data_IF_972623528516
#
_entry.id   IF_972623528516
#
_cell.length_a   1.000
_cell.length_b   1.000
_cell.length_c   1.000
_cell.angle_alpha   90.00
_cell.angle_beta   90.00
_cell.angle_gamma   90.00
#
_symmetry.space_group_name_H-M   'P 1'
#
loop_
_entity.id
_entity.type
_entity.pdbx_description
1 polymer ?
#
# COMPACT_ATOMS: atom_id res chain seq x y z
N UNK A 1 -64.30 -23.64 -48.91
CA UNK A 1 -62.88 -22.57 -48.71
C UNK A 1 -62.66 -23.18 -47.22
N UNK A 2 -61.23 -23.47 -48.03
CA UNK A 2 -60.30 -23.55 -46.31
C UNK A 2 -59.54 -22.25 -46.11
N UNK A 3 -59.40 -21.83 -44.55
CA UNK A 3 -58.51 -20.51 -43.97
C UNK A 3 -56.88 -21.43 -44.01
N UNK A 4 -56.24 -21.08 -44.84
CA UNK A 4 -54.47 -20.95 -44.17
C UNK A 4 -54.47 -20.76 -42.94
N UNK A 5 -54.08 -21.26 -42.20
CA UNK A 5 -53.33 -21.33 -40.71
C UNK A 5 -51.67 -20.85 -41.20
N UNK A 6 -51.09 -19.54 -41.06
CA UNK A 6 -50.03 -19.40 -41.46
C UNK A 6 -49.05 -19.94 -39.36
N UNK A 7 -47.91 -20.49 -39.92
CA UNK A 7 -47.33 -20.51 -38.12
C UNK A 7 -46.90 -19.51 -38.12
N UNK A 8 -46.95 -18.57 -36.87
CA UNK A 8 -45.75 -17.65 -36.22
C UNK A 8 -44.63 -17.85 -35.89
N UNK A 9 -43.66 -17.55 -36.68
CA UNK A 9 -42.18 -17.84 -36.42
C UNK A 9 -42.07 -16.95 -35.39
N UNK A 10 -41.73 -18.17 -33.98
CA UNK A 10 -41.07 -16.94 -32.75
C UNK A 10 -39.44 -16.65 -32.43
N UNK A 11 -38.73 -16.18 -32.87
CA UNK A 11 -37.19 -15.53 -32.95
C UNK A 11 -37.20 -15.26 -31.41
N UNK A 12 -36.43 -16.43 -31.16
CA UNK A 12 -35.66 -16.36 -29.69
C UNK A 12 -34.43 -15.35 -30.04
N UNK A 13 -34.14 -14.21 -29.49
CA UNK A 13 -33.23 -13.64 -29.54
C UNK A 13 -31.97 -13.95 -28.25
N UNK A 14 -31.58 -14.47 -28.63
CA UNK A 14 -30.49 -15.15 -27.60
C UNK A 14 -29.61 -13.88 -26.96
N UNK A 15 -30.09 -13.25 -25.58
CA UNK A 15 -29.05 -12.69 -25.12
C UNK A 15 -27.95 -13.06 -24.24
N UNK A 16 -26.27 -12.99 -25.05
CA UNK A 16 -25.67 -13.52 -24.39
C UNK A 16 -25.04 -12.34 -23.81
N UNK A 17 -25.22 -12.67 -22.36
CA UNK A 17 -24.90 -11.93 -21.11
C UNK A 17 -22.89 -12.13 -21.79
N UNK A 18 -22.40 -11.19 -21.97
CA UNK A 18 -20.69 -11.15 -22.28
C UNK A 18 -20.58 -11.24 -20.26
N UNK A 19 -20.38 -12.41 -19.62
CA UNK A 19 -19.47 -12.71 -18.01
C UNK A 19 -18.07 -11.98 -18.52
N UNK A 20 -18.42 -9.75 -18.38
CA UNK A 20 -16.78 -9.68 -18.40
C UNK A 20 -16.23 -10.38 -16.42
N UNK A 21 -15.77 -11.21 -16.84
CA UNK A 21 -14.91 -11.74 -15.74
C UNK A 21 -14.10 -10.98 -15.30
N UNK A 22 -14.52 -10.06 -14.10
CA UNK A 22 -13.79 -8.86 -13.65
C UNK A 22 -12.08 -9.60 -13.28
N UNK A 23 -11.08 -9.52 -14.05
CA UNK A 23 -9.82 -9.68 -13.40
C UNK A 23 -9.30 -9.66 -12.47
N UNK A 24 -9.26 -10.68 -11.80
CA UNK A 24 -8.60 -9.73 -10.37
C UNK A 24 -7.48 -9.14 -10.93
N UNK A 25 -6.81 -8.11 -9.47
CA UNK A 25 -5.94 -7.33 -9.07
C UNK A 25 -4.73 -8.49 -9.73
N UNK A 26 -3.82 -7.86 -11.04
CA UNK A 26 -2.66 -8.65 -11.33
C UNK A 26 -1.37 -8.09 -10.48
N UNK A 27 -0.43 -8.78 -10.46
CA UNK A 27 1.22 -8.06 -9.84
C UNK A 27 1.42 -6.99 -10.24
N UNK A 28 1.29 -6.90 -11.65
CA UNK A 28 2.05 -5.73 -12.42
C UNK A 28 0.59 -4.82 -12.21
N UNK A 29 -0.66 -5.21 -13.00
CA UNK A 29 -1.08 -3.85 -11.87
C UNK A 29 -1.24 -3.39 -10.13
N UNK A 30 -1.19 -3.66 -9.19
CA UNK A 30 -0.50 -3.87 -7.48
C UNK A 30 0.72 -3.29 -7.95
N UNK A 31 1.67 -3.67 -8.39
CA UNK A 31 3.20 -2.76 -8.58
C UNK A 31 3.32 -1.48 -8.81
N UNK A 32 2.36 -0.69 -9.95
CA UNK A 32 1.41 0.21 -10.42
C UNK A 32 1.10 1.16 -9.30
N UNK A 33 -0.15 0.87 -8.54
CA UNK A 33 -0.65 1.25 -8.00
C UNK A 33 -0.23 1.45 -6.43
N UNK A 34 0.92 0.79 -6.01
CA UNK A 34 1.51 0.94 -4.78
C UNK A 34 3.23 1.65 -4.85
N UNK A 35 3.16 1.91 -6.26
CA UNK A 35 5.17 2.75 -6.42
C UNK A 35 5.18 3.88 -6.21
N UNK A 36 3.67 4.76 -6.53
CA UNK A 36 3.91 5.83 -5.61
C UNK A 36 4.20 5.90 -4.13
N UNK A 37 3.48 5.14 -3.33
CA UNK A 37 3.34 4.92 -2.12
C UNK A 37 4.64 4.89 -1.21
N UNK A 38 5.23 3.71 -2.19
CA UNK A 38 6.74 3.57 -1.47
C UNK A 38 7.83 4.22 -1.97
N UNK A 39 7.41 5.07 -2.93
CA UNK A 39 8.34 6.25 -3.52
C UNK A 39 8.53 7.02 -2.19
N UNK A 40 7.66 7.67 -1.65
CA UNK A 40 7.52 8.69 -0.38
C UNK A 40 8.70 8.35 0.60
N UNK A 41 8.95 6.85 0.95
CA UNK A 41 10.30 6.00 1.89
C UNK A 41 10.86 6.34 1.14
N UNK A 42 11.37 7.00 0.24
CA UNK A 42 13.09 7.33 -0.90
C UNK A 42 13.19 8.69 -0.06
N UNK A 43 13.37 9.26 0.96
CA UNK A 43 13.03 10.27 1.79
C UNK A 43 14.38 11.67 0.82
N UNK A 44 15.05 11.52 0.49
CA UNK A 44 15.91 11.98 -0.40
C UNK A 44 15.56 12.53 -1.63
N UNK A 45 14.76 11.94 -2.71
CA UNK A 45 14.28 11.90 -3.54
C UNK A 45 12.67 12.25 -4.31
N UNK A 46 12.10 11.75 -2.75
CA UNK A 46 10.53 12.02 -3.03
C UNK A 46 10.09 12.78 -3.41
N UNK A 47 8.94 12.61 -3.90
CA UNK A 47 8.35 13.89 -4.56
C UNK A 47 7.31 14.42 -3.07
N UNK A 48 5.98 15.23 -3.53
CA UNK A 48 5.15 16.09 -2.50
C UNK A 48 4.40 14.79 -1.60
N UNK A 49 4.48 14.84 -0.47
CA UNK A 49 4.18 13.72 0.60
C UNK A 49 2.20 13.75 0.44
N UNK A 50 2.17 15.20 0.87
CA UNK A 50 0.49 15.26 0.86
C UNK A 50 -0.28 14.91 -0.59
N UNK A 51 0.94 15.17 -1.76
CA UNK A 51 -0.42 15.23 -3.10
C UNK A 51 -0.22 13.88 -3.53
N UNK A 52 1.02 13.38 -3.45
CA UNK A 52 1.44 11.64 -3.62
C UNK A 52 0.65 11.13 -2.93
N UNK A 53 -0.32 10.83 -1.49
CA UNK A 53 -0.87 10.19 -0.58
C UNK A 53 -2.72 10.22 -1.40
N UNK A 54 -2.60 11.49 -1.52
CA UNK A 54 -4.28 12.13 -1.93
C UNK A 54 -4.36 11.51 -3.21
N UNK A 55 -3.21 11.18 -4.27
CA UNK A 55 -3.85 10.29 -5.12
C UNK A 55 -3.87 8.71 -5.01
N UNK A 56 -2.84 8.68 -4.13
CA UNK A 56 -2.70 6.88 -4.01
C UNK A 56 -3.29 6.60 -2.70
N UNK A 57 -4.04 7.24 -2.40
CA UNK A 57 -5.00 6.60 -0.61
C UNK A 57 -6.03 6.95 -1.30
N UNK A 58 -7.03 6.02 -0.55
CA UNK A 58 -8.73 6.34 -0.41
C UNK A 58 -8.63 7.78 0.69
N UNK A 59 -9.99 8.37 0.42
CA UNK A 59 -10.67 9.54 1.42
C UNK A 59 -10.56 8.92 3.18
N UNK A 60 -10.64 7.33 2.92
CA UNK A 60 -11.10 6.65 4.27
C UNK A 60 -9.91 5.71 4.64
N UNK A 61 -8.73 6.11 4.19
CA UNK A 61 -7.66 5.41 4.38
C UNK A 61 -7.67 5.09 5.62
N UNK A 62 -7.12 3.61 6.31
CA UNK A 62 -6.29 3.93 7.64
C UNK A 62 -5.16 2.82 7.50
N UNK A 63 -3.94 3.15 8.20
CA UNK A 63 -2.96 1.95 8.64
C UNK A 63 -2.89 2.04 9.90
N UNK A 64 -2.73 0.63 9.80
CA UNK A 64 -2.92 0.00 11.41
C UNK A 64 -1.60 -0.90 11.66
N UNK A 65 -0.50 -0.57 12.94
CA UNK A 65 -0.24 -1.54 13.49
C UNK A 65 0.14 -2.06 14.48
N UNK A 66 -1.58 -2.72 15.18
CA UNK A 66 -2.07 -2.97 15.97
C UNK A 66 -3.00 -2.93 15.89
N UNK A 67 -3.61 -3.52 17.43
CA UNK A 67 -4.85 -4.07 17.55
C UNK A 67 -5.41 -2.75 18.58
N UNK A 68 -4.61 -2.13 19.20
CA UNK A 68 -5.14 -1.44 20.15
C UNK A 68 -5.52 -0.01 19.99
N UNK A 69 -6.09 1.03 20.56
CA UNK A 69 -6.66 2.22 20.18
C UNK A 69 -5.44 3.13 20.33
N UNK A 70 -5.62 4.04 18.92
CA UNK A 70 -4.60 5.16 18.65
C UNK A 70 -3.40 3.78 17.58
N UNK A 71 -3.85 2.71 17.92
CA UNK A 71 -2.83 1.96 16.67
C UNK A 71 -2.89 1.99 14.97
N UNK A 72 -4.02 2.12 14.63
CA UNK A 72 -4.78 3.01 13.39
C UNK A 72 -5.07 4.65 13.17
N UNK A 73 -4.47 4.49 12.69
CA UNK A 73 -4.76 6.43 11.85
C UNK A 73 -4.79 6.59 10.79
N UNK A 74 -5.86 7.57 10.21
CA UNK A 74 -6.13 7.87 8.46
C UNK A 74 -4.66 8.88 8.07
N UNK A 75 -5.60 8.90 7.01
CA UNK A 75 -4.79 9.69 5.81
C UNK A 75 -4.28 10.78 6.45
N UNK A 76 -4.52 11.38 7.45
CA UNK A 76 -4.15 13.15 7.89
C UNK A 76 -3.06 12.96 8.25
N UNK A 77 -3.10 11.72 9.61
CA UNK A 77 -2.41 11.31 10.27
C UNK A 77 -0.92 10.79 9.52
N UNK A 78 -1.17 10.01 8.52
CA UNK A 78 -0.06 9.56 7.67
C UNK A 78 0.36 10.12 6.46
N UNK A 79 -0.06 11.48 6.23
CA UNK A 79 0.74 12.38 5.59
C UNK A 79 1.27 13.44 6.55
N UNK A 80 1.04 13.51 8.40
CA UNK A 80 1.97 14.11 8.78
C UNK A 80 3.36 13.22 9.15
N UNK A 81 2.88 11.92 9.95
CA UNK A 81 4.05 10.79 10.14
C UNK A 81 5.27 10.75 8.68
N UNK A 82 4.44 10.48 7.71
CA UNK A 82 5.49 10.18 6.62
C UNK A 82 6.32 11.86 6.20
N UNK A 83 5.71 12.74 6.36
CA UNK A 83 6.15 13.88 6.41
C UNK A 83 7.05 14.37 7.20
N UNK A 84 7.44 14.15 7.95
CA UNK A 84 8.78 14.28 9.28
C UNK A 84 9.57 13.09 9.21
N UNK A 85 9.46 11.92 8.22
CA UNK A 85 10.60 11.35 8.43
C UNK A 85 12.15 12.02 7.37
N UNK A 86 11.76 12.94 6.87
CA UNK A 86 12.58 13.62 6.38
C UNK A 86 13.66 14.40 7.68
N UNK A 87 12.93 14.78 8.96
CA UNK A 87 13.66 14.90 9.70
C UNK A 87 14.39 14.15 10.82
N UNK A 88 13.57 13.27 11.13
CA UNK A 88 14.18 11.72 11.68
C UNK A 88 15.21 11.00 11.36
N UNK A 89 14.90 10.87 9.69
CA UNK A 89 16.19 9.80 9.49
C UNK A 89 15.83 10.30 7.55
N UNK A 90 16.67 10.76 7.28
CA UNK A 90 16.91 11.67 6.21
C UNK A 90 17.20 11.04 4.84
N UNK A 91 17.86 9.76 5.29
CA UNK A 91 18.41 9.22 4.24
C UNK A 91 17.38 8.18 3.81
N UNK A 92 16.34 7.78 4.91
CA UNK A 92 15.60 6.56 4.58
C UNK A 92 15.44 5.83 3.07
N UNK A 93 15.07 4.97 3.06
CA UNK A 93 14.64 4.33 2.33
C UNK A 93 13.78 2.64 2.23
N UNK A 94 13.18 2.80 1.56
CA UNK A 94 12.47 1.42 1.21
C UNK A 94 12.43 0.92 -0.34
N UNK A 95 12.94 -0.24 -0.02
CA UNK A 95 13.15 -1.41 -1.31
C UNK A 95 11.81 -2.25 -1.28
N UNK A 96 11.02 -2.38 -2.12
CA UNK A 96 10.27 -3.27 -2.31
C UNK A 96 11.15 -4.64 -2.61
N UNK A 97 10.96 -5.40 -1.82
CA UNK A 97 11.83 -6.85 -2.50
C UNK A 97 10.86 -7.98 -3.32
N UNK A 98 9.72 -8.16 -2.17
CA UNK A 98 8.49 -8.66 -3.10
C UNK A 98 6.75 -8.32 -3.05
N UNK A 99 6.34 -8.40 -3.98
CA UNK A 99 4.80 -8.60 -4.01
C UNK A 99 3.91 -9.55 -4.08
N UNK A 100 2.95 -9.93 -3.59
CA UNK A 100 2.46 -11.09 -3.58
C UNK A 100 0.41 -10.65 -3.97
N UNK A 101 -0.17 -11.15 -4.56
CA UNK A 101 -1.65 -10.77 -5.12
C UNK A 101 -2.30 -11.92 -4.75
N UNK A 102 -3.05 -11.33 -3.66
CA UNK A 102 -4.22 -12.06 -3.22
C UNK A 102 -5.94 -11.39 -3.74
N UNK A 103 -6.72 -11.59 -4.38
CA UNK A 103 -7.93 -10.83 -4.45
C UNK A 103 -7.68 -9.50 -4.51
N UNK A 104 -8.47 -8.71 -2.97
CA UNK A 104 -7.98 -7.06 -3.30
C UNK A 104 -6.88 -7.38 -2.39
N UNK A 105 -6.23 -7.80 -1.82
CA UNK A 105 -4.80 -7.71 -0.96
C UNK A 105 -3.51 -7.58 -1.92
N UNK A 106 -2.79 -6.90 -1.41
CA UNK A 106 -1.29 -6.87 -1.94
C UNK A 106 -0.70 -7.05 -0.71
N UNK A 107 0.21 -7.82 -0.79
CA UNK A 107 1.17 -8.00 0.33
C UNK A 107 3.00 -7.80 -0.31
N UNK A 108 3.09 -6.93 0.71
CA UNK A 108 4.86 -6.27 0.06
C UNK A 108 5.45 -6.97 1.40
N UNK A 109 6.39 -7.69 0.75
CA UNK A 109 7.77 -7.61 2.04
C UNK A 109 9.28 -6.48 1.46
N UNK A 110 9.49 -5.74 2.25
CA UNK A 110 10.36 -5.21 1.91
C UNK A 110 11.52 -5.09 2.97
N UNK A 111 12.31 -4.05 2.42
CA UNK A 111 13.72 -3.49 3.52
C UNK A 111 13.68 -2.38 3.70
N UNK A 112 13.82 -1.85 4.62
CA UNK A 112 13.98 0.02 5.04
C UNK A 112 15.62 -0.37 5.74
N UNK A 113 15.93 0.70 5.34
CA UNK A 113 17.06 1.38 5.83
C UNK A 113 17.34 2.80 5.59
N UNK A 114 18.44 3.30 6.84
CA UNK A 114 18.37 4.56 7.01
C UNK A 114 19.19 5.01 8.41
N UNK A 115 19.53 6.20 8.46
CA UNK A 115 20.28 6.59 9.45
C UNK A 115 19.47 8.18 11.07
N UNK A 116 19.13 7.74 11.79
CA UNK A 116 18.32 8.55 12.05
C UNK A 116 19.52 9.66 12.35
N UNK A 117 18.61 10.86 12.36
CA UNK A 117 19.22 12.12 12.77
C UNK A 117 19.68 12.82 14.11
N UNK A 118 18.51 11.89 15.21
CA UNK A 118 18.82 12.58 16.39
C UNK A 118 18.30 11.33 17.06
N UNK A 119 17.60 11.08 18.52
CA UNK A 119 17.22 10.16 19.04
C UNK A 119 15.90 9.24 18.33
N UNK A 120 16.35 8.32 18.08
CA UNK A 120 15.28 7.29 18.00
C UNK A 120 14.63 6.37 18.69
N UNK A 121 13.57 6.22 19.44
CA UNK A 121 12.83 5.25 20.14
C UNK A 121 13.37 5.13 21.68
N UNK A 122 13.90 6.34 21.76
CA UNK A 122 14.46 6.38 23.25
C UNK A 122 16.37 5.59 22.95
N UNK A 123 16.55 5.69 21.30
CA UNK A 123 18.27 5.28 21.30
C UNK A 123 19.23 6.21 21.03
N UNK A 124 19.76 6.88 21.72
CA UNK A 124 20.52 8.16 21.64
C UNK A 124 21.15 8.55 20.29
N UNK A 125 21.11 8.82 19.87
CA UNK A 125 22.40 9.55 18.01
C UNK A 125 23.75 8.75 18.14
N UNK A 126 23.70 8.19 17.35
CA UNK A 126 25.20 7.22 17.31
C UNK A 126 25.31 7.50 15.61
N UNK A 127 25.45 8.02 15.11
CA UNK A 127 25.39 7.80 13.68
C UNK A 127 25.46 6.64 12.84
N UNK A 128 24.83 5.71 13.02
CA UNK A 128 24.92 4.51 13.00
C UNK A 128 23.45 3.98 12.12
N UNK A 129 23.31 3.20 11.06
CA UNK A 129 22.75 2.81 10.05
C UNK A 129 21.81 1.52 11.12
N UNK A 130 20.47 1.77 10.27
CA UNK A 130 19.98 0.22 10.40
C UNK A 130 19.61 -0.07 9.06
N UNK A 131 19.18 -1.55 9.18
CA UNK A 131 18.54 -2.15 8.25
C UNK A 131 17.47 -3.34 8.49
N UNK A 132 16.09 -3.06 8.38
CA UNK A 132 15.48 -3.73 8.50
C UNK A 132 14.04 -4.55 7.67
N UNK A 133 13.37 -5.43 8.20
CA UNK A 133 12.60 -5.72 7.27
C UNK A 133 11.27 -5.15 7.56
N UNK A 134 10.37 -5.02 7.05
CA UNK A 134 8.75 -4.51 6.51
C UNK A 134 8.02 -5.48 6.10
N UNK A 135 6.57 -5.03 6.48
CA UNK A 135 5.28 -6.05 5.59
C UNK A 135 4.19 -5.41 5.44
N UNK A 136 3.83 -5.21 4.65
CA UNK A 136 2.70 -4.49 4.64
C UNK A 136 1.20 -5.42 3.83
N UNK A 137 0.25 -5.39 4.48
CA UNK A 137 -0.95 -6.04 4.02
C UNK A 137 -1.83 -4.65 3.48
N UNK A 138 -2.16 -4.83 2.45
CA UNK A 138 -2.44 -3.54 1.50
C UNK A 138 -4.09 -4.37 1.09
N UNK A 139 -5.24 -3.03 1.20
CA UNK A 139 -6.34 -3.51 0.63
C UNK A 139 -6.71 -2.26 -0.64
N UNK A 140 -6.97 -2.82 -1.81
CA UNK A 140 -6.94 -1.81 -2.89
C UNK A 140 -8.60 -1.90 -3.11
N UNK A 141 -8.92 -0.92 -3.30
CA UNK A 141 -10.31 -0.43 -3.74
C UNK A 141 -10.68 0.74 -4.60
N UNK A 142 -10.88 0.40 -6.09
CA UNK A 142 -11.07 1.90 -6.86
C UNK A 142 -9.92 2.25 -7.27
N UNK A 143 -8.91 1.06 -7.47
CA UNK A 143 -6.78 1.42 -7.71
C UNK A 143 -6.14 2.06 -6.82
N UNK A 144 -6.99 2.64 -5.38
CA UNK A 144 -6.23 3.05 -4.86
C UNK A 144 -5.97 2.37 -3.49
N UNK A 145 -5.10 2.16 -2.37
CA UNK A 145 -4.96 1.75 -1.26
C UNK A 145 -5.98 2.52 -0.68
N UNK A 146 -6.68 1.50 0.36
CA UNK A 146 -7.89 1.90 1.63
C UNK A 146 -7.55 1.31 2.53
N UNK A 147 -6.70 0.74 2.96
CA UNK A 147 -6.39 -0.22 3.95
C UNK A 147 -4.31 -0.51 4.12
N UNK A 148 -3.91 -0.59 5.30
CA UNK A 148 -2.48 -0.80 5.25
C UNK A 148 -2.79 -1.82 6.52
N UNK A 149 -2.30 -2.59 6.51
CA UNK A 149 -1.43 -3.48 7.79
C UNK A 149 -0.33 -3.41 7.59
N UNK A 150 0.47 -2.46 8.73
CA UNK A 150 2.05 -2.38 9.04
C UNK A 150 2.97 -3.14 9.95
N UNK A 151 3.73 -3.68 9.18
CA UNK A 151 4.82 -3.86 10.43
C UNK A 151 6.26 -4.01 9.89
N UNK A 152 7.09 -3.17 10.90
CA UNK A 152 8.13 -2.89 10.47
C UNK A 152 9.04 -3.67 11.79
N UNK A 153 10.60 -3.84 11.60
CA UNK A 153 11.47 -4.70 12.40
C UNK A 153 11.98 -3.74 13.62
N UNK A 154 11.30 -3.00 14.41
CA UNK A 154 12.13 -1.80 15.10
C UNK A 154 12.82 -2.41 16.17
N UNK A 155 12.72 -3.73 16.51
CA UNK A 155 13.31 -4.24 17.45
C UNK A 155 14.75 -4.35 17.33
N UNK A 156 14.84 -5.38 15.73
CA UNK A 156 15.92 -5.34 15.21
C UNK A 156 16.86 -4.04 14.81
N UNK A 157 16.33 -2.75 14.32
CA UNK A 157 16.59 -1.29 13.90
C UNK A 157 17.20 -0.89 15.36
N UNK A 158 16.64 -0.79 16.77
CA UNK A 158 17.52 -0.28 18.03
C UNK A 158 18.46 -1.12 18.51
N UNK A 159 18.37 -2.39 18.23
CA UNK A 159 19.49 -3.85 17.97
C UNK A 159 20.45 -2.74 17.59
N UNK A 160 20.41 -2.70 16.60
CA UNK A 160 21.76 -2.31 15.78
C UNK A 160 22.46 -0.90 15.98
N UNK A 161 21.48 0.21 16.36
CA UNK A 161 21.93 1.53 16.70
C UNK A 161 22.67 1.41 17.87
N UNK A 162 22.11 0.39 18.90
CA UNK A 162 23.05 0.53 20.08
C UNK A 162 23.94 -0.39 19.70
N UNK A 163 24.20 -1.39 18.92
CA UNK A 163 25.66 -2.58 18.90
C UNK A 163 26.79 -1.40 19.10
N UNK A 164 27.95 -2.23 19.97
CA UNK A 164 29.43 -0.99 20.23
C UNK A 164 29.94 -1.38 18.90
#
# INVERSE_FOLDING_TARGET
MPKLILPALAALASIAASAASAQGLTEAKAREIIAPWYSLFNVATRGDVKTIQEQVLTADYESCSGYLPGECWGRDTSIKVVGNFSNSIPDMKFDVKEVLVSGDRVIVRGEVTGTPAGELFGVPHTGKSFRIMAIDIQTIRDGKIAKTFHMENWLSALGQLRAK
#
